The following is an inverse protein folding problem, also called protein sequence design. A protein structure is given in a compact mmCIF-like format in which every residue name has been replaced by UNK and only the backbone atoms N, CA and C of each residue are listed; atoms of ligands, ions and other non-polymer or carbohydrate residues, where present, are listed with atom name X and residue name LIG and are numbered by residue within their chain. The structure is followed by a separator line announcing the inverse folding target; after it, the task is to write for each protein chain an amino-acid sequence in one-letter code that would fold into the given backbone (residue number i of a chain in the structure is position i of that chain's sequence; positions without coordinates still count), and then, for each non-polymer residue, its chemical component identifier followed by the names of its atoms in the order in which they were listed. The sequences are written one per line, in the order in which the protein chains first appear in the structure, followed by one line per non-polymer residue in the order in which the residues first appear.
data_IF_870566909232
#
_entry.id   IF_870566909232
#
_cell.length_a   1.000
_cell.length_b   1.000
_cell.length_c   1.000
_cell.angle_alpha   90.00
_cell.angle_beta   90.00
_cell.angle_gamma   90.00
#
_symmetry.space_group_name_H-M   'P 1'
#
loop_
_entity.id
_entity.type
_entity.pdbx_description
1 polymer ?
#
# COMPACT_ATOMS: atom_id res chain seq x y z
N UNK A 1 -5.01 27.57 -14.67
CA UNK A 1 -6.63 27.59 -14.01
C UNK A 1 -6.43 26.96 -12.83
N UNK A 2 -6.69 27.94 -11.78
CA UNK A 2 -6.77 27.83 -10.39
C UNK A 2 -8.38 26.56 -10.33
N UNK A 3 -7.80 25.64 -9.99
CA UNK A 3 -8.90 24.61 -9.46
C UNK A 3 -10.26 25.05 -8.89
N UNK A 4 -11.31 24.53 -9.01
CA UNK A 4 -12.04 25.16 -7.74
C UNK A 4 -11.52 24.25 -6.43
N UNK A 5 -11.85 25.08 -5.06
CA UNK A 5 -11.65 23.96 -4.27
C UNK A 5 -12.81 22.97 -4.10
N UNK A 6 -12.05 21.69 -3.87
CA UNK A 6 -12.83 20.46 -3.58
C UNK A 6 -12.84 20.10 -1.90
N UNK A 7 -14.00 19.73 -1.01
CA UNK A 7 -13.65 18.77 -0.30
C UNK A 7 -13.54 17.50 0.10
N UNK A 8 -11.87 16.76 -1.04
CA UNK A 8 -11.26 16.04 -1.00
C UNK A 8 -11.38 14.96 0.14
N UNK A 9 -11.51 15.49 0.79
CA UNK A 9 -11.16 14.04 2.29
C UNK A 9 -12.90 13.61 2.39
N UNK A 10 -13.97 14.58 2.60
CA UNK A 10 -14.88 14.23 2.38
C UNK A 10 -15.45 13.22 1.02
N UNK A 11 -15.06 13.54 0.25
CA UNK A 11 -15.22 12.80 -0.95
C UNK A 11 -14.41 11.31 -0.71
N UNK A 12 -13.42 10.81 -0.35
CA UNK A 12 -12.83 9.91 0.04
C UNK A 12 -13.08 9.65 1.74
N UNK A 13 -13.92 9.98 2.50
CA UNK A 13 -14.32 9.35 4.01
C UNK A 13 -14.58 8.47 3.74
N UNK A 14 -15.94 7.83 2.77
CA UNK A 14 -16.63 6.78 2.75
C UNK A 14 -15.82 5.10 2.29
N UNK A 15 -14.50 5.56 1.44
CA UNK A 15 -13.78 4.96 1.20
C UNK A 15 -13.10 4.33 2.26
N UNK A 16 -12.11 5.28 3.14
CA UNK A 16 -11.49 4.69 4.46
C UNK A 16 -12.29 4.11 5.24
N UNK A 17 -13.54 4.45 5.66
CA UNK A 17 -14.41 4.72 6.23
C UNK A 17 -15.27 2.15 6.31
N UNK A 18 -14.75 2.25 4.93
CA UNK A 18 -15.55 1.45 4.47
C UNK A 18 -13.86 -0.18 5.20
N UNK A 19 -12.84 0.06 4.92
CA UNK A 19 -12.11 -0.48 5.58
C UNK A 19 -11.36 -0.44 6.83
N UNK A 20 -12.31 0.31 7.69
CA UNK A 20 -12.26 0.72 9.41
C UNK A 20 -11.12 1.49 9.22
N UNK A 21 -10.26 2.21 8.26
CA UNK A 21 -8.96 3.03 8.08
C UNK A 21 -9.49 4.50 9.01
N UNK A 22 -8.18 4.68 10.02
CA UNK A 22 -8.48 6.02 10.45
C UNK A 22 -7.00 6.92 9.54
N UNK A 23 -7.80 8.25 8.80
CA UNK A 23 -6.83 9.03 8.56
C UNK A 23 -6.44 9.91 9.12
N UNK A 24 -4.88 9.86 9.70
CA UNK A 24 -4.01 11.16 10.70
C UNK A 24 -3.87 12.08 9.54
N UNK A 25 -2.88 12.08 8.63
CA UNK A 25 -2.93 12.85 7.62
C UNK A 25 -2.97 12.82 6.56
N UNK A 26 -3.57 13.55 5.70
CA UNK A 26 -3.71 13.23 4.17
C UNK A 26 -3.38 14.44 3.48
N UNK A 27 -1.81 14.40 2.69
CA UNK A 27 -1.42 16.12 1.96
C UNK A 27 -1.01 15.56 0.57
N UNK A 28 -1.97 16.37 -0.67
CA UNK A 28 -1.09 16.55 -1.72
C UNK A 28 -0.03 16.44 -1.81
N UNK A 29 1.00 16.47 -2.29
CA UNK A 29 2.35 16.60 -3.43
C UNK A 29 2.42 17.96 -4.38
N UNK A 30 3.18 18.73 -4.58
CA UNK A 30 2.65 19.50 -5.92
C UNK A 30 4.60 19.25 -6.29
N UNK A 31 3.93 18.75 -7.59
CA UNK A 31 4.98 18.25 -8.22
C UNK A 31 4.81 18.20 -9.90
N UNK A 32 5.44 17.44 -10.61
CA UNK A 32 5.28 17.41 -12.16
C UNK A 32 4.33 16.31 -12.05
N UNK A 33 4.41 15.15 -11.50
CA UNK A 33 3.34 14.52 -11.01
C UNK A 33 2.58 14.88 -9.75
N UNK A 34 0.91 13.84 -9.82
CA UNK A 34 0.02 14.27 -8.92
C UNK A 34 -0.10 13.20 -8.26
N UNK A 35 0.80 13.32 -6.71
CA UNK A 35 0.76 12.39 -6.11
C UNK A 35 0.61 12.89 -4.50
N UNK A 36 0.63 11.98 -3.57
CA UNK A 36 0.01 12.36 -2.04
C UNK A 36 0.76 11.81 -0.87
N UNK A 37 0.94 11.70 0.18
CA UNK A 37 1.27 11.28 0.97
C UNK A 37 0.29 10.95 2.34
N UNK A 38 0.05 9.92 3.03
CA UNK A 38 -0.81 9.87 3.92
C UNK A 38 -0.14 9.15 5.07
N UNK A 39 -0.65 9.45 6.33
CA UNK A 39 -0.64 8.92 7.45
C UNK A 39 -1.95 7.93 7.93
N UNK A 40 -1.81 6.65 8.32
CA UNK A 40 -3.34 5.61 7.66
C UNK A 40 -3.21 5.17 9.82
N UNK A 41 -4.11 4.81 10.36
CA UNK A 41 -4.65 3.95 11.18
C UNK A 41 -5.27 2.74 10.98
N UNK A 42 -5.17 1.46 11.09
CA UNK A 42 -5.78 0.41 10.70
C UNK A 42 -5.59 -0.57 12.00
N UNK A 43 -6.52 -1.38 12.09
CA UNK A 43 -6.48 -2.58 12.43
C UNK A 43 -5.67 -3.78 12.35
N UNK A 44 -5.42 -3.51 11.05
CA UNK A 44 -4.86 -5.14 10.24
C UNK A 44 -4.08 -4.72 8.56
N UNK A 45 -3.12 -5.06 8.72
CA UNK A 45 -2.24 -4.97 7.18
C UNK A 45 -2.78 -5.03 6.08
N UNK A 46 -3.75 -6.12 6.02
CA UNK A 46 -4.43 -6.62 4.80
C UNK A 46 -5.53 -5.84 4.64
N UNK A 47 -6.29 -4.96 5.42
CA UNK A 47 -6.94 -3.57 4.93
C UNK A 47 -6.16 -2.67 3.88
N UNK A 48 -5.31 -2.63 4.57
CA UNK A 48 -4.39 -1.11 4.11
C UNK A 48 -3.62 -2.06 2.63
N UNK A 49 -3.45 -2.95 3.02
CA UNK A 49 -3.37 -3.74 1.53
C UNK A 49 -3.99 -3.86 0.38
N UNK A 50 -5.09 -4.15 0.76
CA UNK A 50 -6.82 -4.59 -0.13
C UNK A 50 -6.73 -2.88 -0.64
N UNK A 51 -6.82 -1.80 0.42
CA UNK A 51 -6.85 -0.74 -0.02
C UNK A 51 -5.78 -0.11 -0.97
N UNK A 52 -4.82 -0.58 -0.78
CA UNK A 52 -3.81 -0.12 -1.93
C UNK A 52 -4.04 -0.83 -3.12
N UNK A 53 -4.57 -1.96 -2.91
CA UNK A 53 -4.69 -3.06 -4.50
C UNK A 53 -5.80 -2.46 -5.40
N UNK A 54 -7.01 -1.73 -4.68
CA UNK A 54 -8.43 -1.16 -5.29
C UNK A 54 -7.97 0.30 -6.10
N UNK A 55 -6.70 1.26 -5.42
CA UNK A 55 -6.68 2.22 -5.37
C UNK A 55 -5.85 1.97 -6.98
N UNK A 56 -4.81 0.64 -6.83
CA UNK A 56 -3.87 0.61 -7.90
C UNK A 56 -4.31 0.24 -9.00
N UNK A 57 -5.61 -0.72 -9.29
CA UNK A 57 -6.71 -1.06 -9.64
C UNK A 57 -7.76 0.06 -10.73
N UNK A 58 -7.15 1.12 -10.15
CA UNK A 58 -8.23 2.17 -10.73
C UNK A 58 -7.49 2.85 -11.96
N UNK A 59 -6.32 2.63 -12.34
CA UNK A 59 -5.20 3.30 -13.13
C UNK A 59 -4.88 5.11 -12.76
N UNK A 60 -5.42 5.11 -11.79
CA UNK A 60 -5.50 6.21 -11.07
C UNK A 60 -3.87 7.35 -10.96
N UNK A 61 -3.26 6.45 -10.02
CA UNK A 61 -2.19 6.18 -9.71
C UNK A 61 -0.86 5.28 -10.08
N UNK A 62 -0.21 5.94 -10.70
CA UNK A 62 0.67 4.96 -11.50
C UNK A 62 1.75 4.50 -10.35
N UNK A 63 2.26 4.96 -9.35
CA UNK A 63 3.13 4.17 -8.51
C UNK A 63 2.02 4.71 -6.81
N UNK A 64 1.48 3.85 -6.51
CA UNK A 64 1.13 3.60 -4.94
C UNK A 64 1.91 2.88 -4.43
N UNK A 65 3.00 2.84 -3.72
CA UNK A 65 3.50 2.19 -2.25
C UNK A 65 2.96 2.67 -0.83
N UNK A 66 2.88 1.63 -0.12
CA UNK A 66 2.51 1.70 1.63
C UNK A 66 3.56 0.98 2.19
N UNK A 67 3.69 1.59 3.40
CA UNK A 67 5.24 0.28 4.12
C UNK A 67 4.73 0.56 5.30
N UNK A 68 5.17 -0.48 6.47
CA UNK A 68 4.25 -0.01 8.22
C UNK A 68 6.06 -0.33 8.25
N UNK A 69 6.02 0.87 9.66
CA UNK A 69 7.88 0.82 10.24
C UNK A 69 7.44 -0.39 11.28
N UNK A 70 8.17 -1.72 11.10
CA UNK A 70 7.96 -2.60 11.65
C UNK A 70 9.06 -2.86 12.64
N UNK A 71 8.89 -3.08 14.02
CA UNK A 71 9.93 -3.46 14.81
C UNK A 71 11.00 -5.00 14.38
N UNK A 72 12.38 -4.64 15.32
CA UNK A 72 13.09 -5.66 14.21
C UNK A 72 13.04 -7.00 14.74
N UNK A 73 11.97 -7.60 15.47
CA UNK A 73 11.45 -8.89 15.86
C UNK A 73 10.81 -8.99 14.56
N UNK A 74 9.69 -8.45 14.50
CA UNK A 74 8.44 -8.49 13.19
C UNK A 74 9.35 -8.54 12.51
N UNK A 75 9.81 -7.62 12.05
CA UNK A 75 10.86 -7.74 10.74
C UNK A 75 11.58 -8.86 10.44
N UNK A 76 12.56 -9.29 11.16
CA UNK A 76 13.04 -10.88 11.18
C UNK A 76 12.07 -11.87 10.63
N UNK A 77 10.89 -11.78 11.04
CA UNK A 77 10.01 -12.92 11.31
C UNK A 77 9.95 -12.83 9.70
N UNK A 78 9.29 -11.66 9.14
CA UNK A 78 9.04 -11.69 7.80
C UNK A 78 10.00 -11.76 7.03
N UNK A 79 11.33 -11.65 6.88
CA UNK A 79 12.91 -11.69 6.28
C UNK A 79 12.73 -13.12 6.09
N UNK A 80 12.84 -14.04 7.53
CA UNK A 80 12.55 -15.31 7.60
C UNK A 80 11.56 -15.96 6.53
N UNK A 81 10.40 -15.71 6.54
CA UNK A 81 9.18 -16.60 5.94
C UNK A 81 9.65 -15.83 4.51
N UNK A 82 10.26 -15.08 3.63
CA UNK A 82 10.15 -14.53 2.30
C UNK A 82 11.81 -15.06 1.89
N UNK A 83 12.64 -15.39 2.99
CA UNK A 83 13.35 -16.58 2.30
C UNK A 83 13.17 -18.10 2.47
N UNK A 84 12.55 -18.50 2.70
CA UNK A 84 12.20 -19.60 2.36
C UNK A 84 11.29 -19.92 1.76
N UNK A 85 10.20 -18.89 1.45
CA UNK A 85 9.50 -18.88 0.46
C UNK A 85 10.58 -19.07 -1.08
N UNK A 86 11.53 -17.75 -1.03
CA UNK A 86 12.04 -18.02 -2.11
C UNK A 86 13.30 -18.83 -2.37
N UNK A 87 13.34 -19.59 -1.52
CA UNK A 87 13.94 -20.91 -1.89
C UNK A 87 13.78 -22.38 -1.93
N UNK A 88 12.44 -22.37 -1.76
CA UNK A 88 11.62 -23.04 -2.07
C UNK A 88 10.86 -22.78 -3.54
N UNK A 89 10.89 -21.38 -3.93
CA UNK A 89 10.35 -21.20 -5.71
C UNK A 89 11.75 -20.99 -6.46
N UNK A 90 12.39 -21.14 -6.26
CA UNK A 90 14.26 -21.40 -7.09
C UNK A 90 14.36 -22.96 -6.70
N UNK A 91 13.75 -23.76 -5.83
CA UNK A 91 13.79 -24.96 -6.34
C UNK A 91 12.70 -25.47 -7.15
N UNK A 92 11.58 -25.09 -7.18
CA UNK A 92 10.14 -25.67 -7.64
C UNK A 92 10.70 -25.29 -9.34
N UNK A 93 11.52 -24.41 -9.36
CA UNK A 93 11.99 -23.50 -10.77
C UNK A 93 12.76 -24.62 -11.59
N UNK A 94 13.87 -25.01 -10.72
CA UNK A 94 14.66 -25.69 -11.19
C UNK A 94 14.17 -27.51 -11.63
N UNK A 95 13.55 -27.88 -10.29
CA UNK A 95 12.80 -28.84 -11.08
C UNK A 95 11.94 -28.79 -11.93
N UNK A 96 11.12 -27.67 -12.42
CA UNK A 96 10.37 -27.91 -13.75
C UNK A 96 10.73 -27.06 -15.00
N UNK A 97 12.35 -27.10 -14.73
CA UNK A 97 13.23 -27.07 -15.78
C UNK A 97 13.39 -25.97 -16.36
N UNK A 98 12.64 -24.44 -15.59
CA UNK A 98 12.39 -23.38 -16.43
C UNK A 98 13.62 -22.69 -16.23
N UNK A 99 14.67 -22.86 -16.05
CA UNK A 99 16.30 -21.76 -15.98
C UNK A 99 16.37 -20.69 -17.21
#
# INVERSE_FOLDING_TARGET
MLNKPQNRLEILQPFFDSFNITVHEFVFTSGIDFNFVSVLGCETDESIEAMVNIVYSTGNFANIAWSRAYDADTYKEVFEHGHDRMGAYVSSMQVAGVD
#
